data_IF_567369899514
#
_entry.id   IF_567369899514
#
_cell.length_a   1.000
_cell.length_b   1.000
_cell.length_c   1.000
_cell.angle_alpha   90.00
_cell.angle_beta   90.00
_cell.angle_gamma   90.00
#
_symmetry.space_group_name_H-M   'P 1'
#
loop_
_entity.id
_entity.type
_entity.pdbx_description
1 polymer ?
#
# COMPACT_ATOMS: atom_id res chain seq x y z
N UNK A 1 18.35 -28.67 -15.59
CA UNK A 1 19.33 -27.66 -15.16
C UNK A 1 19.84 -26.49 -15.91
N UNK A 2 20.64 -27.21 -17.30
CA UNK A 2 21.49 -26.14 -18.55
C UNK A 2 20.41 -25.27 -19.07
N UNK A 3 19.14 -25.45 -19.34
CA UNK A 3 17.75 -24.47 -19.80
C UNK A 3 18.00 -23.19 -19.15
N UNK A 4 17.73 -23.59 -17.69
CA UNK A 4 17.84 -22.20 -17.08
C UNK A 4 18.84 -21.12 -16.54
N UNK A 5 20.43 -22.01 -17.17
CA UNK A 5 21.22 -20.66 -16.86
C UNK A 5 21.78 -20.37 -17.91
N UNK A 6 20.71 -20.62 -19.27
CA UNK A 6 20.62 -19.39 -20.47
C UNK A 6 19.89 -18.32 -20.61
N UNK A 7 18.47 -18.81 -19.93
CA UNK A 7 17.77 -17.62 -19.59
C UNK A 7 17.77 -16.45 -18.56
N UNK A 8 18.26 -17.06 -17.54
CA UNK A 8 18.49 -16.09 -16.57
C UNK A 8 19.97 -15.06 -16.80
N UNK A 9 20.78 -16.42 -17.45
CA UNK A 9 21.97 -15.12 -17.83
C UNK A 9 21.50 -14.47 -19.35
N UNK A 10 20.38 -14.71 -20.25
CA UNK A 10 20.00 -13.75 -21.29
C UNK A 10 19.60 -12.32 -20.69
N UNK A 11 19.07 -12.70 -19.46
CA UNK A 11 18.04 -11.28 -18.89
C UNK A 11 18.79 -10.49 -17.94
N UNK A 12 20.16 -10.68 -17.07
CA UNK A 12 21.05 -10.58 -16.92
C UNK A 12 21.60 -9.83 -17.80
N UNK A 13 22.15 -10.36 -19.14
CA UNK A 13 22.72 -9.99 -19.76
C UNK A 13 21.86 -8.36 -20.98
N UNK A 14 20.24 -8.34 -21.10
CA UNK A 14 20.02 -7.24 -21.49
C UNK A 14 20.39 -6.22 -20.28
N UNK A 15 20.39 -6.73 -18.94
CA UNK A 15 20.21 -5.45 -17.48
C UNK A 15 21.96 -4.80 -17.79
N UNK A 16 22.94 -5.50 -18.19
CA UNK A 16 24.04 -5.33 -18.33
C UNK A 16 24.75 -4.88 -19.79
N UNK A 17 24.14 -4.73 -21.03
CA UNK A 17 23.93 -4.37 -21.71
C UNK A 17 23.97 -2.79 -22.21
N UNK A 18 22.93 -2.45 -21.40
CA UNK A 18 22.98 -0.87 -21.45
C UNK A 18 23.56 -0.21 -20.72
N UNK A 19 24.55 0.03 -19.77
CA UNK A 19 25.64 0.64 -19.12
C UNK A 19 26.24 0.87 -20.21
N UNK A 20 26.82 0.36 -21.49
CA UNK A 20 27.78 0.17 -22.19
C UNK A 20 27.68 1.63 -23.27
N UNK A 21 26.01 1.45 -23.70
CA UNK A 21 25.73 2.41 -24.51
C UNK A 21 25.79 4.01 -23.95
N UNK A 22 25.56 3.94 -22.44
CA UNK A 22 25.58 6.03 -22.02
C UNK A 22 26.78 5.52 -21.05
N UNK A 23 28.11 5.06 -21.37
CA UNK A 23 28.99 5.09 -20.94
C UNK A 23 30.05 6.81 -21.89
N UNK A 24 29.41 7.30 -22.36
CA UNK A 24 30.11 8.17 -23.38
C UNK A 24 28.85 9.44 -22.81
N UNK A 25 27.99 9.84 -22.19
CA UNK A 25 27.52 10.84 -21.38
C UNK A 25 28.53 11.19 -20.11
N UNK A 26 28.75 12.77 -20.93
CA UNK A 26 29.97 13.45 -19.56
C UNK A 26 28.93 13.69 -18.39
N UNK A 27 29.90 13.20 -17.30
CA UNK A 27 29.66 13.51 -16.24
C UNK A 27 28.93 15.30 -16.37
N UNK A 28 27.85 15.78 -16.15
CA UNK A 28 27.15 17.12 -16.13
C UNK A 28 27.15 17.10 -14.39
N UNK A 29 27.00 18.42 -13.98
CA UNK A 29 26.55 18.55 -12.60
C UNK A 29 25.11 18.20 -12.32
N UNK A 30 25.37 17.80 -10.80
CA UNK A 30 23.75 17.19 -10.81
C UNK A 30 22.71 18.45 -11.10
N UNK A 31 22.08 18.62 -12.24
CA UNK A 31 20.97 19.37 -11.59
C UNK A 31 19.95 18.89 -10.91
N UNK A 32 19.05 19.51 -9.85
CA UNK A 32 18.36 18.94 -9.16
C UNK A 32 17.34 17.76 -9.93
N UNK A 33 17.25 16.55 -10.13
CA UNK A 33 16.69 15.19 -11.00
C UNK A 33 14.98 15.51 -10.68
N UNK A 34 14.58 16.52 -10.94
CA UNK A 34 13.05 17.10 -10.99
C UNK A 34 11.98 16.76 -11.99
N UNK A 35 10.91 16.23 -11.96
CA UNK A 35 9.79 15.88 -13.23
C UNK A 35 9.55 17.38 -14.16
N UNK A 36 9.52 17.54 -15.14
CA UNK A 36 9.00 18.37 -15.86
C UNK A 36 7.84 18.99 -15.98
N UNK A 37 6.73 19.72 -14.86
CA UNK A 37 5.56 20.07 -14.58
C UNK A 37 5.03 21.07 -15.67
N UNK A 38 4.04 21.00 -16.20
CA UNK A 38 3.41 21.66 -17.10
C UNK A 38 1.99 22.68 -16.89
N UNK A 39 2.48 23.43 -16.68
CA UNK A 39 0.70 24.74 -16.39
C UNK A 39 0.26 25.79 -17.43
N UNK A 40 -0.84 25.10 -17.35
CA UNK A 40 -1.86 26.20 -17.73
C UNK A 40 -2.73 27.06 -17.23
N UNK A 41 -2.49 28.37 -17.52
CA UNK A 41 -3.00 29.38 -16.50
C UNK A 41 -4.29 29.83 -17.24
N UNK A 42 -5.74 29.81 -16.91
CA UNK A 42 -6.63 30.49 -17.72
C UNK A 42 -7.61 31.47 -16.86
N UNK A 43 -8.06 32.66 -17.77
CA UNK A 43 -9.03 33.56 -17.04
C UNK A 43 -7.76 35.32 -17.29
N UNK A 44 -8.28 36.08 -17.07
CA UNK A 44 -8.16 37.36 -17.11
C UNK A 44 -7.04 37.77 -15.86
N UNK A 45 -6.12 37.88 -16.27
CA UNK A 45 -4.85 38.20 -15.20
C UNK A 45 -5.34 39.62 -14.49
N UNK A 46 -4.91 39.12 -12.81
CA UNK A 46 -5.20 39.77 -12.26
C UNK A 46 -3.46 40.95 -11.54
N UNK A 47 -4.04 42.46 -12.14
CA UNK A 47 -2.39 43.47 -12.18
C UNK A 47 -2.12 43.62 -11.29
N UNK A 48 -2.78 42.93 -9.85
CA UNK A 48 -1.86 43.49 -8.54
C UNK A 48 -1.04 42.27 -7.95
N UNK A 49 -0.83 40.97 -8.76
CA UNK A 49 0.33 40.22 -8.64
C UNK A 49 0.98 39.37 -9.55
N UNK A 50 2.67 39.35 -9.23
CA UNK A 50 3.48 39.11 -10.46
C UNK A 50 2.93 37.94 -10.98
N UNK A 51 2.56 36.92 -11.56
CA UNK A 51 2.66 35.98 -12.34
C UNK A 51 3.44 34.85 -12.15
N UNK A 52 4.71 35.39 -11.98
CA UNK A 52 5.71 34.75 -11.90
C UNK A 52 5.91 33.84 -10.24
N UNK A 53 5.45 34.83 -9.30
CA UNK A 53 4.97 34.50 -7.78
C UNK A 53 3.79 33.78 -7.57
N UNK A 54 2.89 33.84 -8.43
CA UNK A 54 1.54 33.14 -8.73
C UNK A 54 1.84 31.52 -8.94
N UNK A 55 2.75 31.72 -9.91
CA UNK A 55 3.11 30.12 -10.86
C UNK A 55 3.61 29.66 -9.68
N UNK A 56 4.82 29.73 -8.91
CA UNK A 56 5.28 28.96 -8.38
C UNK A 56 4.83 28.57 -7.13
N UNK A 57 4.09 29.54 -6.46
CA UNK A 57 2.98 29.34 -5.37
C UNK A 57 2.43 27.70 -5.40
N UNK A 58 1.38 27.99 -6.71
CA UNK A 58 0.83 27.15 -7.25
C UNK A 58 1.21 25.81 -7.45
N UNK A 59 2.43 25.78 -8.02
CA UNK A 59 3.28 24.37 -8.02
C UNK A 59 3.47 23.85 -6.92
N UNK A 60 3.71 24.33 -5.87
CA UNK A 60 4.69 24.08 -4.58
C UNK A 60 3.13 23.67 -4.18
N UNK A 61 2.14 24.03 -4.18
CA UNK A 61 0.74 23.12 -3.30
C UNK A 61 0.15 22.10 -4.24
N UNK A 62 0.98 21.64 -5.01
CA UNK A 62 0.58 20.09 -6.19
C UNK A 62 1.85 19.33 -5.63
N UNK A 63 3.19 20.03 -5.35
CA UNK A 63 4.69 18.94 -5.29
C UNK A 63 4.70 18.79 -3.61
N UNK A 64 4.35 17.71 -3.57
CA UNK A 64 4.54 17.36 -2.36
C UNK A 64 6.28 16.85 -1.88
N UNK A 65 6.78 17.77 -1.19
CA UNK A 65 8.35 17.75 -0.34
C UNK A 65 8.64 16.36 0.13
N UNK A 66 7.23 15.67 0.51
CA UNK A 66 7.39 14.64 1.54
C UNK A 66 7.70 13.19 -0.12
N UNK A 67 8.40 12.63 0.80
CA UNK A 67 8.78 11.24 0.08
C UNK A 67 7.76 10.15 -0.15
N UNK A 68 7.17 9.73 -1.18
CA UNK A 68 5.88 9.05 -1.18
C UNK A 68 6.47 7.92 -0.62
N UNK A 69 5.06 7.35 -0.16
CA UNK A 69 5.32 6.03 0.26
C UNK A 69 4.82 5.30 -0.49
N UNK A 70 4.85 4.13 -0.34
CA UNK A 70 4.52 2.91 -1.11
C UNK A 70 3.30 2.69 -1.64
N UNK A 71 2.55 2.78 -3.14
CA UNK A 71 1.14 3.20 -3.21
C UNK A 71 0.74 4.41 -3.59
N UNK A 72 1.19 5.54 -3.14
CA UNK A 72 1.35 6.88 -3.34
C UNK A 72 1.38 6.97 -4.55
N UNK A 73 0.14 7.97 -5.05
CA UNK A 73 0.67 8.38 -6.36
C UNK A 73 1.51 9.81 -6.24
N UNK A 74 2.32 9.85 -7.75
CA UNK A 74 3.32 10.99 -7.38
C UNK A 74 2.78 11.95 -7.71
N UNK A 75 3.67 13.02 -7.79
CA UNK A 75 3.03 14.41 -8.16
C UNK A 75 2.46 14.41 -9.79
N UNK A 76 1.42 15.39 -9.82
CA UNK A 76 0.76 15.75 -10.86
C UNK A 76 1.75 16.20 -11.91
N UNK A 77 1.75 15.76 -13.08
CA UNK A 77 2.54 16.78 -14.28
C UNK A 77 1.76 17.42 -15.06
N UNK A 78 0.16 17.56 -15.15
CA UNK A 78 -0.06 18.30 -15.62
C UNK A 78 -1.43 19.58 -14.59
N UNK A 79 -0.98 20.59 -14.78
CA UNK A 79 -1.30 21.84 -13.63
C UNK A 79 -2.45 22.82 -14.19
N UNK A 80 -3.79 22.67 -14.49
CA UNK A 80 -4.20 23.66 -14.71
C UNK A 80 -5.43 24.92 -13.39
N UNK A 81 -4.66 25.88 -13.44
CA UNK A 81 -5.08 26.61 -13.01
C UNK A 81 -5.84 28.05 -13.16
N UNK A 82 -6.76 28.57 -12.36
CA UNK A 82 -7.37 29.93 -12.98
C UNK A 82 -6.46 30.94 -12.59
N UNK A 83 -6.36 32.18 -13.23
CA UNK A 83 -4.81 33.13 -12.96
C UNK A 83 -5.17 33.52 -12.00
N UNK A 84 -6.15 33.91 -10.81
CA UNK A 84 -6.97 34.42 -9.50
C UNK A 84 -6.53 33.57 -8.17
N UNK A 85 -5.94 32.29 -8.70
CA UNK A 85 -5.63 31.08 -7.74
C UNK A 85 -6.29 30.31 -6.72
N UNK A 86 -8.07 30.83 -7.75
CA UNK A 86 -9.38 30.31 -6.72
C UNK A 86 -9.36 28.85 -7.27
N UNK A 87 -9.16 28.16 -8.25
CA UNK A 87 -8.89 26.70 -8.40
C UNK A 87 -8.01 26.44 -9.51
N UNK A 88 -7.37 25.58 -8.90
CA UNK A 88 -6.40 24.48 -9.50
C UNK A 88 -6.58 23.25 -10.13
N UNK A 89 -6.47 22.39 -10.87
CA UNK A 89 -6.92 20.94 -11.13
C UNK A 89 -4.90 20.53 -11.46
N UNK A 90 -4.65 19.65 -10.67
CA UNK A 90 -3.51 18.78 -11.23
C UNK A 90 -3.76 17.75 -11.99
N UNK A 91 -3.29 17.07 -12.88
CA UNK A 91 -3.83 15.85 -13.28
C UNK A 91 -2.30 14.82 -13.64
N UNK A 92 -2.25 13.76 -13.05
CA UNK A 92 -1.14 12.70 -13.46
C UNK A 92 -1.91 11.66 -13.23
N UNK A 93 -0.58 10.65 -13.81
CA UNK A 93 -1.29 9.20 -13.18
C UNK A 93 0.32 8.35 -13.78
N UNK A 94 0.28 6.70 -14.00
CA UNK A 94 1.28 6.02 -14.11
C UNK A 94 1.20 4.95 -14.91
N UNK A 95 1.82 4.87 -16.53
CA UNK A 95 2.29 3.22 -16.96
C UNK A 95 2.90 2.52 -16.47
N UNK A 96 2.45 1.59 -15.58
CA UNK A 96 3.06 0.81 -14.92
C UNK A 96 2.74 -1.30 -15.69
N UNK A 97 3.82 -1.54 -16.32
CA UNK A 97 4.06 -2.83 -17.00
C UNK A 97 5.19 -3.85 -16.00
N UNK A 98 4.65 -4.46 -15.40
CA UNK A 98 5.40 -5.59 -14.59
C UNK A 98 5.29 -7.52 -15.31
N UNK A 99 6.61 -7.85 -15.16
CA UNK A 99 6.62 -9.17 -15.77
C UNK A 99 7.11 -10.09 -14.70
N UNK A 100 6.48 -10.90 -14.40
CA UNK A 100 6.94 -11.91 -12.96
C UNK A 100 6.97 -13.13 -14.06
N UNK A 101 7.82 -14.16 -12.89
CA UNK A 101 8.38 -15.02 -13.24
C UNK A 101 8.81 -16.36 -12.05
N UNK A 102 7.48 -16.89 -12.15
CA UNK A 102 7.77 -17.78 -10.69
C UNK A 102 8.43 -18.95 -11.11
N UNK A 103 9.49 -19.05 -10.45
CA UNK A 103 10.13 -20.48 -10.20
C UNK A 103 10.01 -21.62 -9.66
N UNK A 104 9.52 -21.45 -8.43
CA UNK A 104 8.98 -22.86 -8.02
C UNK A 104 7.63 -22.27 -6.82
N UNK A 105 6.76 -22.99 -6.93
CA UNK A 105 5.25 -23.26 -6.35
C UNK A 105 4.75 -21.93 -6.61
N UNK A 106 4.60 -22.06 -8.01
CA UNK A 106 3.70 -20.92 -8.98
C UNK A 106 2.64 -20.38 -7.51
N UNK A 107 2.02 -18.87 -7.75
CA UNK A 107 1.36 -18.48 -6.43
C UNK A 107 0.33 -18.54 -7.83
N UNK A 108 -1.08 -18.64 -7.41
CA UNK A 108 -2.64 -18.54 -8.45
C UNK A 108 -2.68 -16.97 -8.52
N UNK A 109 -1.94 -16.01 -7.87
CA UNK A 109 -1.76 -14.20 -7.90
C UNK A 109 -1.36 -13.76 -8.49
N UNK A 110 -1.59 -12.78 -9.25
CA UNK A 110 -1.06 -11.67 -9.78
C UNK A 110 0.57 -11.27 -8.67
N UNK A 111 -0.28 -10.99 -7.92
CA UNK A 111 0.26 -10.21 -6.66
C UNK A 111 0.92 -11.40 -5.95
N UNK A 112 2.55 -11.43 -5.03
CA UNK A 112 2.70 -12.84 -4.34
C UNK A 112 2.21 -12.50 -2.55
N UNK A 113 1.38 -13.24 -2.87
CA UNK A 113 0.42 -13.39 -1.59
C UNK A 113 0.79 -14.56 -0.73
N UNK A 114 1.63 -14.80 0.18
CA UNK A 114 1.91 -15.98 1.02
C UNK A 114 1.00 -16.60 1.35
N UNK A 115 -0.61 -16.34 1.74
CA UNK A 115 -1.04 -16.67 2.02
C UNK A 115 -2.07 -17.75 1.05
N UNK A 116 -2.12 -17.50 -0.07
CA UNK A 116 -2.27 -17.99 -1.87
C UNK A 116 -0.96 -19.45 -2.08
N UNK A 117 0.38 -19.14 -1.54
CA UNK A 117 0.73 -20.53 -1.67
C UNK A 117 0.68 -22.09 -1.62
N UNK A 118 0.74 -22.49 -2.86
CA UNK A 118 -0.38 -23.58 -2.53
C UNK A 118 0.26 -24.70 -1.76
N UNK A 119 -0.53 -25.49 -1.15
CA UNK A 119 -0.04 -26.38 0.14
C UNK A 119 -0.08 -27.68 -0.49
N UNK A 120 -0.33 -28.02 -2.07
CA UNK A 120 -0.48 -29.42 -2.68
C UNK A 120 0.95 -29.20 -3.44
N UNK A 121 1.69 -29.84 -3.60
CA UNK A 121 3.08 -30.27 -4.43
C UNK A 121 2.63 -30.87 -5.71
N UNK A 122 2.19 -30.03 -6.91
CA UNK A 122 1.88 -30.42 -8.05
C UNK A 122 2.81 -30.11 -9.25
N UNK A 123 3.39 -31.39 -9.60
CA UNK A 123 4.63 -31.18 -10.79
C UNK A 123 3.71 -29.98 -12.02
N UNK A 124 2.24 -30.10 -12.35
CA UNK A 124 1.71 -29.25 -13.01
C UNK A 124 2.09 -27.39 -12.82
N UNK A 125 2.01 -27.03 -12.01
CA UNK A 125 2.27 -25.81 -11.80
C UNK A 125 3.29 -25.24 -11.29
N UNK A 126 4.52 -25.55 -11.74
CA UNK A 126 5.88 -25.41 -10.83
C UNK A 126 6.30 -24.08 -11.43
N UNK A 127 5.99 -23.83 -12.46
CA UNK A 127 6.59 -22.38 -13.75
C UNK A 127 5.45 -21.48 -13.75
N UNK A 128 5.39 -20.27 -13.98
CA UNK A 128 4.43 -19.53 -14.47
C UNK A 128 5.29 -18.19 -14.81
N UNK A 129 4.75 -17.46 -16.13
CA UNK A 129 5.03 -16.50 -16.56
C UNK A 129 3.95 -16.06 -16.38
N UNK A 130 3.77 -14.85 -15.92
CA UNK A 130 3.23 -13.01 -15.91
C UNK A 130 3.57 -12.08 -16.61
N UNK A 131 2.68 -11.14 -17.22
CA UNK A 131 2.20 -9.99 -17.51
C UNK A 131 1.59 -9.02 -17.28
N UNK A 132 1.74 -7.58 -16.54
CA UNK A 132 0.46 -7.16 -15.97
C UNK A 132 0.70 -5.79 -15.97
N UNK A 133 -0.14 -5.05 -16.58
CA UNK A 133 -0.26 -3.74 -17.04
C UNK A 133 -1.70 -3.07 -15.53
N UNK A 134 -2.42 -3.90 -14.88
CA UNK A 134 -3.43 -3.27 -13.97
C UNK A 134 -3.42 -1.95 -13.15
N UNK A 135 -2.07 -2.04 -12.66
CA UNK A 135 -1.58 -1.22 -11.92
C UNK A 135 -1.20 0.21 -12.22
N UNK A 136 -1.44 -0.01 -13.91
CA UNK A 136 -1.36 1.57 -14.02
C UNK A 136 -2.41 2.47 -13.75
N UNK A 137 -2.27 3.74 -13.21
CA UNK A 137 -3.29 4.35 -12.55
C UNK A 137 -3.57 6.06 -13.32
N UNK A 138 -4.64 6.56 -13.11
CA UNK A 138 -5.23 8.18 -13.11
C UNK A 138 -5.52 8.68 -12.14
N UNK A 139 -4.77 9.43 -12.00
CA UNK A 139 -5.53 10.84 -10.51
C UNK A 139 -5.64 11.71 -10.53
N UNK A 140 -6.64 12.75 -10.17
CA UNK A 140 -6.98 14.17 -10.12
C UNK A 140 -6.71 14.76 -8.74
N UNK A 141 -6.03 15.88 -8.92
CA UNK A 141 -6.03 16.47 -7.07
C UNK A 141 -6.41 17.87 -7.74
N UNK A 142 -7.73 18.35 -7.49
CA UNK A 142 -7.91 19.99 -7.69
C UNK A 142 -8.10 20.48 -6.00
N UNK A 143 -7.30 22.03 -5.98
CA UNK A 143 -7.37 22.69 -4.78
C UNK A 143 -8.39 23.90 -5.29
N UNK A 144 -9.19 24.37 -4.10
CA UNK A 144 -10.03 25.46 -4.25
C UNK A 144 -9.59 25.76 -2.88
N UNK A 145 -9.63 27.67 -3.23
CA UNK A 145 -9.30 28.41 -2.44
C UNK A 145 -10.26 29.12 -2.22
N UNK A 146 -10.88 28.74 -1.45
CA UNK A 146 -12.78 29.83 -0.93
C UNK A 146 -12.29 30.82 0.62
N UNK A 147 -13.15 31.88 0.43
CA UNK A 147 -13.16 32.89 1.38
C UNK A 147 -13.74 32.43 2.54
N UNK A 148 -14.41 31.32 2.41
CA UNK A 148 -15.76 31.10 3.63
C UNK A 148 -14.84 29.45 4.03
N UNK A 149 -14.80 29.09 3.47
CA UNK A 149 -14.04 27.48 3.69
C UNK A 149 -12.68 27.00 3.73
N UNK A 150 -12.23 28.33 3.29
CA UNK A 150 -10.51 28.03 3.04
C UNK A 150 -9.87 26.88 2.71
N UNK A 151 -9.32 26.64 2.54
CA UNK A 151 -8.41 25.69 1.00
C UNK A 151 -9.19 24.25 1.37
N UNK A 152 -10.08 23.78 0.35
CA UNK A 152 -10.98 22.61 0.15
C UNK A 152 -9.81 22.14 -0.80
N UNK A 153 -9.16 20.37 -0.08
CA UNK A 153 -8.40 19.57 -1.53
C UNK A 153 -9.89 18.44 -1.93
N UNK A 154 -9.71 17.93 -3.46
CA UNK A 154 -10.68 16.77 -3.92
C UNK A 154 -9.56 15.97 -4.52
N UNK A 155 -9.88 14.90 -4.52
CA UNK A 155 -8.87 13.63 -4.70
C UNK A 155 -9.44 12.71 -5.20
N UNK A 156 -9.14 12.15 -6.19
CA UNK A 156 -9.76 11.05 -6.94
C UNK A 156 -8.60 9.94 -7.82
N UNK A 157 -8.49 9.09 -7.77
CA UNK A 157 -7.34 7.95 -8.22
C UNK A 157 -8.14 6.81 -8.54
N UNK A 158 -7.65 6.02 -9.24
CA UNK A 158 -8.11 4.83 -9.93
C UNK A 158 -7.27 3.98 -10.53
N UNK A 159 -7.07 2.79 -10.20
CA UNK A 159 -6.35 1.35 -10.91
C UNK A 159 -7.10 0.63 -11.69
N UNK A 160 -6.66 -0.18 -12.77
CA UNK A 160 -7.51 -1.22 -13.29
C UNK A 160 -7.29 -2.79 -12.92
N UNK A 161 -7.89 -2.77 -11.32
CA UNK A 161 -7.80 -3.80 -10.88
C UNK A 161 -9.03 -4.18 -10.22
N UNK A 162 -10.20 -3.74 -10.61
CA UNK A 162 -11.15 -4.23 -10.38
C UNK A 162 -11.98 -5.07 -10.64
N UNK A 163 -11.64 -6.16 -10.98
CA UNK A 163 -12.35 -7.52 -11.61
C UNK A 163 -11.64 -8.64 -11.65
N UNK A 164 -11.31 -9.57 -11.95
CA UNK A 164 -10.94 -10.46 -11.82
C UNK A 164 -9.37 -10.31 -12.60
N UNK A 165 -8.42 -11.02 -12.42
CA UNK A 165 -6.94 -10.92 -13.01
C UNK A 165 -7.00 -10.44 -14.27
N UNK A 166 -6.43 -9.84 -15.16
CA UNK A 166 -6.22 -9.48 -16.58
C UNK A 166 -7.02 -9.05 -17.10
N UNK A 167 -8.46 -8.50 -16.23
CA UNK A 167 -9.55 -7.76 -17.05
C UNK A 167 -9.65 -6.42 -17.30
N UNK A 168 -8.32 -5.80 -16.29
CA UNK A 168 -8.26 -4.30 -16.41
C UNK A 168 -9.70 -3.58 -16.48
N UNK A 169 -10.42 -3.92 -15.46
CA UNK A 169 -11.52 -3.14 -14.79
C UNK A 169 -11.01 -2.20 -14.13
N UNK A 170 -11.38 -0.91 -14.88
CA UNK A 170 -11.34 0.24 -13.65
C UNK A 170 -11.59 -0.02 -12.27
N UNK A 171 -10.75 0.71 -10.90
CA UNK A 171 -11.22 0.29 -9.85
C UNK A 171 -10.96 1.21 -9.67
N UNK A 172 -11.94 2.36 -8.24
CA UNK A 172 -12.16 3.55 -7.64
C UNK A 172 -10.80 3.21 -6.16
N UNK A 173 -9.71 3.79 -6.14
CA UNK A 173 -8.90 3.79 -5.08
C UNK A 173 -9.25 4.80 -4.44
N UNK A 174 -9.10 5.86 -4.30
CA UNK A 174 -9.32 6.83 -3.68
C UNK A 174 -10.48 7.67 -4.22
N UNK A 175 -11.26 8.38 -3.27
CA UNK A 175 -12.10 9.62 -3.45
C UNK A 175 -12.71 10.23 -2.35
N UNK A 176 -12.03 11.36 -1.95
CA UNK A 176 -12.51 12.03 -0.77
C UNK A 176 -12.33 14.11 -1.54
N UNK A 177 -12.84 14.71 -0.25
CA UNK A 177 -12.99 15.70 0.05
C UNK A 177 -11.73 15.99 1.36
N UNK A 178 -10.87 16.72 1.38
CA UNK A 178 -10.24 17.47 2.49
C UNK A 178 -10.55 18.81 2.69
N UNK A 179 -11.21 19.06 3.63
CA UNK A 179 -11.42 20.80 4.58
C UNK A 179 -11.20 20.79 6.47
N UNK A 180 -10.69 21.55 6.83
CA UNK A 180 -10.28 22.13 7.92
C UNK A 180 -10.08 20.73 8.52
N UNK A 181 -9.28 20.08 8.12
CA UNK A 181 -8.94 18.97 8.86
C UNK A 181 -9.79 17.22 8.83
N UNK A 182 -10.52 17.85 7.63
CA UNK A 182 -11.57 16.49 7.82
C UNK A 182 -11.14 15.60 6.31
N UNK A 183 -11.08 14.80 6.46
CA UNK A 183 -11.33 13.94 5.43
C UNK A 183 -12.73 13.34 5.35
N UNK A 184 -13.65 13.31 4.00
CA UNK A 184 -14.75 12.49 3.88
C UNK A 184 -14.83 11.64 2.42
N UNK A 185 -14.97 10.77 2.76
CA UNK A 185 -14.71 9.71 1.42
C UNK A 185 -14.34 8.37 1.43
N UNK A 186 -13.54 7.73 0.01
CA UNK A 186 -13.11 6.99 0.22
C UNK A 186 -11.74 7.01 0.31
N UNK A 187 -10.52 6.58 1.21
CA UNK A 187 -9.41 6.55 1.22
C UNK A 187 -8.77 4.93 1.72
N UNK A 188 -7.78 5.31 1.58
CA UNK A 188 -6.67 3.77 2.76
C UNK A 188 -6.83 4.54 4.24
N UNK A 189 -7.09 3.18 4.39
CA UNK A 189 -7.77 3.18 5.97
C UNK A 189 -6.08 4.03 6.85
N UNK A 190 -7.22 4.90 8.30
CA UNK A 190 -6.41 5.48 8.79
C UNK A 190 -5.46 4.58 9.70
N UNK A 191 -5.81 3.04 9.88
CA UNK A 191 -4.62 2.37 10.53
C UNK A 191 -3.75 1.78 10.05
N UNK A 192 -3.57 2.44 8.65
CA UNK A 192 -2.40 2.04 7.73
C UNK A 192 -1.28 3.49 8.01
N UNK A 193 -0.05 3.14 8.08
CA UNK A 193 0.98 3.98 7.75
C UNK A 193 1.16 3.70 6.49
N UNK A 194 1.47 4.00 5.33
CA UNK A 194 1.83 3.87 4.19
C UNK A 194 2.86 4.39 4.19
N UNK A 195 3.72 5.25 4.60
CA UNK A 195 4.90 5.55 4.93
C UNK A 195 5.79 4.62 5.63
N UNK A 196 5.57 3.91 6.26
CA UNK A 196 6.07 2.29 6.88
C UNK A 196 6.56 1.57 6.13
N UNK A 197 6.16 1.51 4.72
CA UNK A 197 6.19 0.40 3.71
C UNK A 197 7.13 0.77 2.60
N UNK A 198 8.53 -0.23 2.51
CA UNK A 198 9.17 0.09 1.36
C UNK A 198 8.97 0.03 0.21
N UNK A 199 9.56 0.15 -0.56
CA UNK A 199 9.10 0.06 -2.26
C UNK A 199 9.35 -1.10 -2.98
N UNK A 200 8.31 -2.11 -3.28
CA UNK A 200 8.43 -3.39 -3.83
C UNK A 200 7.57 -3.18 -5.50
N UNK A 201 8.54 -3.88 -6.08
CA UNK A 201 7.07 -4.47 -7.38
C UNK A 201 5.97 -4.76 -7.13
N UNK A 202 6.38 -5.70 -6.35
CA UNK A 202 4.82 -6.87 -6.05
C UNK A 202 4.14 -5.66 -5.66
N UNK A 203 2.69 -5.20 -6.42
CA UNK A 203 1.81 -4.53 -5.79
C UNK A 203 1.29 -4.70 -4.24
N UNK A 204 1.31 -6.11 -3.73
CA UNK A 204 0.82 -6.69 -2.48
C UNK A 204 1.88 -5.94 -1.51
N UNK A 205 3.44 -6.31 -1.74
CA UNK A 205 4.42 -5.86 -0.58
C UNK A 205 4.43 -6.38 0.61
N UNK A 206 5.24 -6.29 1.59
CA UNK A 206 5.50 -6.97 2.71
C UNK A 206 4.05 -7.93 3.61
N UNK A 207 3.74 -8.34 3.47
CA UNK A 207 2.35 -9.57 3.70
C UNK A 207 2.24 -8.85 5.66
N UNK A 208 3.03 -8.22 6.40
CA UNK A 208 2.43 -7.73 7.40
C UNK A 208 1.78 -6.05 7.20
N UNK A 209 1.82 -5.86 6.09
CA UNK A 209 1.16 -4.25 5.79
C UNK A 209 -0.26 -4.43 6.18
N UNK A 210 -0.53 -3.09 6.34
CA UNK A 210 -2.12 -3.00 7.40
C UNK A 210 -2.33 -2.16 5.91
N UNK A 211 -2.73 -2.39 5.52
CA UNK A 211 -3.33 -2.10 3.41
C UNK A 211 -4.67 -1.87 3.48
N UNK A 212 -5.23 -1.11 3.66
CA UNK A 212 -7.10 -1.18 2.93
C UNK A 212 -7.76 -0.07 2.66
N UNK A 213 -8.60 -0.34 1.27
CA UNK A 213 -9.56 1.33 0.99
C UNK A 213 -10.68 0.85 2.05
N UNK A 214 -11.01 2.15 2.55
CA UNK A 214 -12.23 2.32 3.32
C UNK A 214 -12.92 3.58 3.44
N UNK A 215 -14.53 3.46 3.11
CA UNK A 215 -15.43 4.57 3.19
C UNK A 215 -14.81 5.54 4.58
N UNK A 216 -14.62 6.91 4.86
CA UNK A 216 -14.50 7.35 6.00
C UNK A 216 -15.03 8.63 5.74
N UNK A 217 -15.04 8.75 7.55
CA UNK A 217 -14.75 10.14 8.36
C UNK A 217 -13.63 10.42 8.82
N UNK A 218 -12.79 11.00 8.57
CA UNK A 218 -11.29 10.98 9.37
C UNK A 218 -11.19 12.90 9.65
N UNK A 219 -10.33 12.78 10.95
CA UNK A 219 -10.12 13.96 11.18
C UNK A 219 -9.00 13.92 11.63
N UNK A 220 -7.55 14.64 11.38
CA UNK A 220 -6.17 14.69 11.81
C UNK A 220 -5.82 16.38 11.88
N UNK A 221 -4.88 16.70 13.06
CA UNK A 221 -4.42 17.33 13.22
C UNK A 221 -3.04 17.63 13.61
N UNK A 222 -2.67 18.70 13.09
CA UNK A 222 -0.93 18.92 13.83
C UNK A 222 -0.92 19.36 14.64
N UNK A 223 -0.20 19.22 15.76
CA UNK A 223 0.66 20.06 16.81
C UNK A 223 2.38 20.12 16.77
N UNK A 224 2.96 21.13 17.64
CA UNK A 224 4.14 21.65 17.47
C UNK A 224 4.56 21.61 15.93
N UNK A 225 4.17 22.13 15.37
CA UNK A 225 4.72 23.13 14.21
C UNK A 225 4.67 21.89 13.32
N UNK A 226 3.45 20.72 13.53
CA UNK A 226 3.30 19.00 12.87
C UNK A 226 4.34 18.58 13.08
N UNK A 227 4.86 18.11 13.85
CA UNK A 227 5.81 17.24 14.58
C UNK A 227 5.06 16.19 15.44
N UNK A 228 4.03 16.67 16.29
CA UNK A 228 3.19 15.63 16.75
C UNK A 228 1.96 15.59 15.61
N UNK A 229 1.56 14.41 14.86
CA UNK A 229 0.39 14.63 14.18
C UNK A 229 -0.89 13.88 15.38
N UNK A 230 -2.23 13.60 15.20
CA UNK A 230 -2.91 13.01 15.84
C UNK A 230 -4.44 12.52 14.68
N UNK A 231 -5.13 11.37 14.71
CA UNK A 231 -6.06 11.19 13.73
C UNK A 231 -6.80 10.42 14.37
N UNK A 232 -8.24 10.45 14.08
CA UNK A 232 -9.17 9.54 14.82
C UNK A 232 -10.38 9.50 13.46
N UNK A 233 -10.91 8.06 12.86
CA UNK A 233 -11.95 7.90 12.08
C UNK A 233 -12.81 7.25 12.20
N UNK A 234 -13.98 6.88 11.75
CA UNK A 234 -15.25 6.61 11.94
C UNK A 234 -14.53 5.58 10.34
N UNK A 235 -15.01 4.53 10.17
CA UNK A 235 -15.06 3.70 9.05
C UNK A 235 -15.61 2.87 8.46
N UNK A 236 -16.43 2.41 7.47
CA UNK A 236 -16.95 1.61 6.75
C UNK A 236 -16.39 0.04 6.96
N UNK A 237 -17.01 -0.90 8.14
CA UNK A 237 -17.01 -2.06 8.20
C UNK A 237 -16.85 -2.87 7.03
N UNK A 238 -15.70 -3.99 7.42
CA UNK A 238 -15.37 -5.05 6.24
C UNK A 238 -15.18 -6.54 7.32
N UNK A 239 -16.30 -7.27 7.37
CA UNK A 239 -16.11 -8.51 8.17
C UNK A 239 -16.01 -9.48 7.76
N UNK A 240 -15.31 -10.33 7.64
CA UNK A 240 -14.84 -11.75 6.86
C UNK A 240 -14.31 -13.03 8.04
N UNK A 241 -15.55 -13.49 8.49
CA UNK A 241 -15.61 -14.74 9.82
C UNK A 241 -15.96 -15.93 8.97
N UNK A 242 -15.93 -17.00 9.90
CA UNK A 242 -16.54 -18.65 9.67
C UNK A 242 -17.62 -18.21 10.70
N UNK A 243 -19.13 -18.27 10.23
CA UNK A 243 -20.28 -18.32 10.89
C UNK A 243 -20.85 -19.34 11.70
N UNK A 244 -20.02 -20.50 11.06
CA UNK A 244 -20.85 -22.16 11.33
C UNK A 244 -22.45 -21.60 10.83
N UNK A 245 -23.01 -23.35 11.70
CA UNK A 245 -24.64 -23.40 11.38
C UNK A 245 -25.21 -22.86 12.05
N UNK A 246 -24.75 -21.88 13.56
CA UNK A 246 -25.89 -21.46 14.21
C UNK A 246 -25.97 -19.77 14.23
N UNK A 247 -25.21 -19.77 13.36
CA UNK A 247 -24.74 -17.96 13.03
C UNK A 247 -24.77 -17.23 11.54
N UNK A 248 -25.40 -16.13 11.30
CA UNK A 248 -25.54 -15.68 9.82
C UNK A 248 -25.11 -14.42 10.05
N UNK A 249 -24.37 -14.12 8.51
CA UNK A 249 -23.79 -12.87 8.68
C UNK A 249 -25.08 -11.76 8.35
N UNK A 250 -25.06 -9.91 9.33
CA UNK A 250 -26.27 -9.80 8.63
C UNK A 250 -25.45 -7.88 8.58
N UNK A 251 -26.11 -6.80 8.13
CA UNK A 251 -25.79 -5.82 7.48
C UNK A 251 -24.90 -5.19 8.83
N UNK A 252 -24.00 -4.40 8.96
CA UNK A 252 -23.01 -3.78 10.20
C UNK A 252 -23.82 -2.70 10.54
N UNK A 253 -23.90 -1.98 11.97
CA UNK A 253 -24.40 -0.54 12.23
C UNK A 253 -23.86 0.12 12.88
N UNK A 254 -22.43 -0.40 12.98
CA UNK A 254 -21.42 0.75 13.55
C UNK A 254 -20.06 0.00 13.22
N UNK A 255 -19.52 2.07 12.51
CA UNK A 255 -18.29 2.05 11.84
C UNK A 255 -17.18 1.07 12.72
N UNK A 256 -16.35 0.91 12.15
CA UNK A 256 -14.77 0.51 12.86
C UNK A 256 -14.28 2.00 13.60
N UNK A 257 -13.91 1.84 14.81
CA UNK A 257 -13.17 3.40 15.19
C UNK A 257 -11.59 3.24 15.16
N UNK A 258 -11.15 3.76 14.52
CA UNK A 258 -9.82 3.91 14.56
C UNK A 258 -9.06 5.44 15.27
N UNK A 259 -8.47 5.34 15.75
CA UNK A 259 -6.70 6.85 16.07
C UNK A 259 -5.97 6.08 15.81
N UNK A 260 -4.85 7.41 15.87
CA UNK A 260 -3.24 6.99 16.26
C UNK A 260 -2.83 8.45 16.57
N UNK A 261 -1.39 8.50 17.00
CA UNK A 261 -0.47 9.60 17.37
C UNK A 261 0.87 9.11 16.60
N UNK A 262 0.78 10.18 15.71
CA UNK A 262 2.36 10.16 14.88
C UNK A 262 3.35 11.40 15.78
N UNK A 263 4.53 11.18 15.75
CA UNK A 263 6.00 12.20 16.06
C UNK A 263 6.71 11.68 15.06
N UNK A 264 6.63 13.13 14.47
CA UNK A 264 7.83 13.09 13.18
C UNK A 264 8.87 14.25 13.13
N UNK A 265 10.17 13.95 12.68
CA UNK A 265 11.44 14.35 12.73
C UNK A 265 11.96 14.69 12.01
N UNK A 266 13.53 15.46 11.61
CA UNK A 266 14.29 15.14 10.36
C UNK A 266 14.16 16.71 9.33
N UNK A 267 14.44 17.06 8.42
CA UNK A 267 14.35 17.90 7.33
C UNK A 267 12.91 17.46 6.63
N UNK A 268 12.08 17.77 6.48
CA UNK A 268 10.65 18.63 6.08
C UNK A 268 9.76 17.24 6.99
N UNK A 269 10.15 16.91 7.79
CA UNK A 269 9.97 15.78 9.03
C UNK A 269 9.83 14.15 7.87
N UNK A 270 10.84 13.74 7.53
CA UNK A 270 11.52 12.67 6.51
C UNK A 270 10.92 11.66 7.61
N UNK A 271 11.51 11.25 8.84
CA UNK A 271 11.82 10.67 9.75
C UNK A 271 10.32 10.39 10.49
N UNK A 272 9.64 9.27 10.95
CA UNK A 272 8.19 9.09 11.77
C UNK A 272 8.03 7.95 12.54
N UNK A 273 7.90 7.84 13.93
CA UNK A 273 7.21 7.14 14.48
C UNK A 273 5.58 7.18 14.88
N UNK A 274 4.79 5.98 14.47
CA UNK A 274 3.33 6.14 14.71
C UNK A 274 2.91 4.71 15.61
N UNK A 275 1.60 5.23 16.28
CA UNK A 275 0.89 4.33 17.41
C UNK A 275 -0.40 4.41 16.48
N UNK A 276 -0.79 3.17 15.91
CA UNK A 276 -2.16 3.27 15.67
C UNK A 276 -3.48 2.34 16.65
N UNK A 277 -4.48 2.30 16.38
CA UNK A 277 -5.05 1.46 17.13
C UNK A 277 -6.55 1.72 16.20
N UNK A 278 -7.53 0.60 16.48
CA UNK A 278 -8.75 0.01 15.77
C UNK A 278 -9.40 -0.67 17.03
N UNK A 279 -10.81 -0.29 17.09
CA UNK A 279 -11.81 -1.30 17.52
C UNK A 279 -13.46 -0.94 16.59
N UNK A 280 -13.62 -2.51 16.76
CA UNK A 280 -14.59 -2.91 15.64
C UNK A 280 -15.88 -3.30 16.64
N UNK A 281 -17.03 -3.19 15.83
CA UNK A 281 -18.43 -3.76 16.23
C UNK A 281 -18.96 -4.84 15.32
N UNK A 282 -18.91 -5.78 15.04
CA UNK A 282 -18.98 -7.17 14.61
C UNK A 282 -20.56 -7.39 14.95
N UNK A 283 -21.07 -7.00 14.01
CA UNK A 283 -22.80 -7.50 14.45
C UNK A 283 -23.19 -8.72 13.93
N UNK A 284 -24.01 -9.30 14.18
CA UNK A 284 -24.64 -10.67 13.70
C UNK A 284 -25.86 -11.40 13.68
N UNK A 285 -26.34 -12.07 13.52
CA UNK A 285 -27.48 -12.64 13.87
C UNK A 285 -26.81 -14.28 14.55
N UNK A 286 -27.62 -14.50 15.33
CA UNK A 286 -28.03 -16.43 16.28
C UNK A 286 -29.33 -16.65 15.86
N UNK A 287 -28.80 -17.25 15.02
CA UNK A 287 -29.93 -18.84 14.39
C UNK A 287 -30.81 -19.46 15.47
N UNK A 288 -30.14 -19.54 16.36
CA UNK A 288 -30.45 -20.37 17.84
C UNK A 288 -31.68 -20.21 18.69
N UNK A 289 -30.80 -18.31 19.18
CA UNK A 289 -31.90 -17.66 20.37
C UNK A 289 -32.94 -17.00 19.14
N UNK A 290 -32.68 -16.36 17.99
CA UNK A 290 -33.26 -15.32 17.22
C UNK A 290 -32.71 -14.02 17.04
N UNK A 291 -31.57 -13.84 18.30
CA UNK A 291 -31.37 -12.07 18.91
C UNK A 291 -30.03 -12.04 17.87
N UNK A 292 -29.75 -10.73 17.33
CA UNK A 292 -28.95 -10.33 17.38
C UNK A 292 -27.57 -10.04 18.33
N UNK A 293 -26.61 -10.63 17.83
CA UNK A 293 -25.50 -10.41 18.90
C UNK A 293 -23.80 -9.73 18.39
N UNK A 294 -22.95 -9.41 18.93
CA UNK A 294 -22.06 -8.66 18.59
C UNK A 294 -20.50 -9.77 18.89
N UNK A 295 -19.68 -9.39 17.94
CA UNK A 295 -18.39 -9.96 18.65
C UNK A 295 -17.19 -8.54 17.91
N UNK A 296 -16.58 -8.20 19.30
CA UNK A 296 -16.00 -6.73 19.71
C UNK A 296 -14.21 -7.79 19.02
N UNK A 297 -13.78 -6.77 17.94
CA UNK A 297 -12.34 -6.85 17.19
C UNK A 297 -11.79 -5.65 17.94
N UNK A 298 -10.84 -5.88 18.00
CA UNK A 298 -9.55 -4.78 18.30
C UNK A 298 -7.82 -4.83 18.06
N UNK A 299 -7.26 -3.89 17.57
CA UNK A 299 -5.72 -4.02 16.89
C UNK A 299 -5.19 -3.04 17.42
N UNK A 300 -4.01 -3.13 17.70
CA UNK A 300 -2.78 -2.11 17.53
C UNK A 300 -1.55 -2.46 16.71
N UNK A 301 -1.18 -1.20 16.41
CA UNK A 301 -0.31 -1.16 15.59
C UNK A 301 0.95 -0.09 16.09
N UNK A 302 2.17 -0.23 15.74
CA UNK A 302 3.28 0.30 15.79
C UNK A 302 4.11 0.38 14.37
N UNK A 303 4.40 1.45 13.94
CA UNK A 303 5.24 1.74 12.67
C UNK A 303 5.99 3.31 12.60
N UNK A 304 6.74 2.88 11.60
CA UNK A 304 7.81 4.24 11.69
C UNK A 304 8.42 3.87 9.96
N UNK A 305 9.18 4.93 9.66
CA UNK A 305 10.20 4.97 8.65
C UNK A 305 11.08 6.06 9.10
N UNK A 306 12.31 5.84 9.60
CA UNK A 306 13.75 6.71 9.47
C UNK A 306 14.53 6.78 8.49
N UNK A 307 14.64 8.24 8.20
CA UNK A 307 16.00 8.49 7.26
C UNK A 307 17.08 8.93 8.37
N UNK A 308 18.18 7.86 7.70
CA UNK A 308 19.61 8.30 8.47
C UNK A 308 20.30 8.49 7.23
N UNK A 309 20.46 9.99 7.53
CA UNK A 309 21.01 10.98 6.51
C UNK A 309 20.25 10.88 4.75
N UNK A 310 21.44 10.90 3.73
CA UNK A 310 20.27 10.62 2.50
C UNK A 310 20.73 9.27 1.23
N UNK A 311 21.61 8.62 2.35
CA UNK A 311 21.84 7.14 2.27
C UNK A 311 20.96 5.84 2.55
N UNK A 312 20.48 6.05 3.91
CA UNK A 312 19.51 5.07 4.57
C UNK A 312 18.64 4.94 5.01
N UNK A 313 17.00 4.10 4.55
CA UNK A 313 15.82 4.49 4.93
C UNK A 313 15.80 2.78 5.34
N UNK A 314 14.90 3.36 7.04
CA UNK A 314 14.64 2.20 7.16
C UNK A 314 12.72 2.24 7.86
N UNK A 315 12.70 1.11 7.36
CA UNK A 315 10.82 0.60 7.22
C UNK A 315 10.90 -0.24 8.63
N UNK A 316 9.96 -0.16 9.17
CA UNK A 316 9.59 -1.12 10.07
C UNK A 316 7.58 -0.75 10.43
N UNK A 317 6.89 -2.14 10.96
CA UNK A 317 5.44 -2.33 11.15
C UNK A 317 5.46 -3.60 11.60
N UNK A 318 4.42 -3.46 13.04
CA UNK A 318 4.55 -4.50 14.04
C UNK A 318 3.02 -4.12 14.48
N UNK A 319 2.08 -5.36 14.28
CA UNK A 319 0.74 -5.44 14.54
C UNK A 319 0.56 -6.17 15.18
N UNK A 320 -0.64 -6.19 16.10
CA UNK A 320 -1.63 -7.55 17.08
C UNK A 320 -2.58 -6.73 17.26
N UNK A 321 -3.47 -8.02 17.42
CA UNK A 321 -5.12 -7.74 17.17
C UNK A 321 -5.81 -9.28 17.16
N UNK A 322 -7.14 -8.90 18.03
CA UNK A 322 -8.20 -10.32 17.80
C UNK A 322 -9.80 -9.59 16.42
N UNK A 323 -9.73 -10.66 15.43
CA UNK A 323 -10.93 -9.81 15.19
C UNK A 323 -10.53 -8.38 13.88
N UNK A 324 -9.40 -8.68 13.42
CA UNK A 324 -8.65 -7.76 12.94
C UNK A 324 -8.16 -8.30 11.01
N UNK A 325 -8.60 -9.22 10.55
CA UNK A 325 -8.55 -9.53 9.45
C UNK A 325 -8.40 -8.66 7.91
N UNK A 326 -9.34 -7.54 7.86
CA UNK A 326 -9.33 -6.56 6.25
C UNK A 326 -8.00 -5.91 6.77
N UNK A 327 -7.58 -5.86 8.03
CA UNK A 327 -6.22 -4.64 8.35
C UNK A 327 -4.79 -5.49 8.49
N UNK A 328 -4.83 -6.78 7.97
CA UNK A 328 -3.57 -7.44 7.65
C UNK A 328 -3.19 -7.83 6.25
N UNK A 329 -2.41 -7.50 5.39
CA UNK A 329 -2.62 -7.89 3.88
C UNK A 329 -2.84 -8.93 3.59
N UNK A 330 -1.90 -10.09 3.93
CA UNK A 330 -1.47 -11.31 3.95
C UNK A 330 -3.11 -12.69 4.17
N UNK A 331 -4.01 -11.59 5.25
CA UNK A 331 -5.06 -12.44 5.71
C UNK A 331 -6.37 -11.46 4.83
N UNK A 332 -5.95 -10.22 4.18
CA UNK A 332 -7.25 -9.62 3.84
C UNK A 332 -8.46 -10.34 2.72
N UNK A 333 -9.64 -10.51 3.04
CA UNK A 333 -10.63 -11.52 2.36
C UNK A 333 -10.33 -13.08 3.29
N UNK A 334 -9.51 -13.32 3.86
CA UNK A 334 -9.81 -14.85 4.35
C UNK A 334 -10.58 -14.86 5.96
N UNK A 335 -11.57 -15.76 6.03
CA UNK A 335 -12.58 -15.78 6.76
C UNK A 335 -12.00 -15.88 8.22
N UNK A 336 -11.38 -15.10 8.99
CA UNK A 336 -10.62 -15.27 10.23
C UNK A 336 -10.71 -14.28 11.50
N UNK A 337 -11.77 -12.84 11.11
CA UNK A 337 -12.26 -12.23 12.10
C UNK A 337 -12.67 -12.84 13.21
N UNK A 338 -13.57 -13.70 12.94
CA UNK A 338 -13.62 -14.68 14.52
C UNK A 338 -14.48 -15.96 13.47
N UNK A 339 -14.73 -17.19 14.43
CA UNK A 339 -14.90 -18.27 14.21
C UNK A 339 -16.07 -19.18 15.50
N UNK A 340 -16.39 -19.94 14.62
CA UNK A 340 -17.13 -20.97 16.11
C UNK A 340 -16.06 -21.64 16.80
N UNK A 341 -16.36 -22.32 17.70
CA UNK A 341 -15.64 -22.49 18.75
C UNK A 341 -16.61 -24.58 18.85
N UNK A 342 -15.29 -25.30 18.20
CA UNK A 342 -15.75 -26.49 17.82
C UNK A 342 -16.32 -27.21 19.02
N UNK A 343 -16.03 -26.95 20.04
CA UNK A 343 -16.51 -28.13 21.26
C UNK A 343 -18.14 -27.22 21.93
N UNK A 344 -18.15 -25.77 20.99
CA UNK A 344 -19.40 -25.40 21.29
C UNK A 344 -20.01 -24.43 20.63
N UNK A 345 -20.64 -25.09 19.33
CA UNK A 345 -20.67 -24.27 17.72
C UNK A 345 -21.63 -23.08 18.27
N UNK A 346 -22.22 -22.68 19.73
CA UNK A 346 -23.31 -21.56 19.60
C UNK A 346 -21.92 -20.62 20.43
N UNK A 347 -20.89 -20.44 20.73
CA UNK A 347 -19.79 -19.73 20.89
C UNK A 347 -19.22 -19.28 19.88
N UNK A 348 -19.23 -18.24 20.13
CA UNK A 348 -17.91 -17.38 18.83
C UNK A 348 -16.73 -16.97 19.65
N UNK A 349 -15.53 -17.05 18.79
CA UNK A 349 -14.59 -16.49 19.21
C UNK A 349 -13.63 -15.62 18.24
N UNK A 350 -13.22 -14.41 18.73
CA UNK A 350 -12.35 -13.76 17.65
C UNK A 350 -10.89 -14.21 17.88
N UNK A 351 -10.01 -14.37 16.98
CA UNK A 351 -9.13 -14.79 16.60
C UNK A 351 -7.89 -14.00 16.83
N UNK A 352 -6.93 -14.70 17.30
CA UNK A 352 -5.51 -13.83 17.86
C UNK A 352 -4.98 -13.57 16.17
N UNK A 353 -4.87 -12.80 15.85
CA UNK A 353 -2.97 -12.34 14.53
C UNK A 353 -1.96 -11.19 14.86
N UNK A 354 -1.40 -11.55 14.30
CA UNK A 354 0.06 -10.88 14.36
C UNK A 354 0.56 -11.22 13.20
N UNK A 355 1.29 -9.83 13.13
CA UNK A 355 2.69 -9.50 11.60
C UNK A 355 3.72 -8.65 12.26
N UNK A 356 4.74 -8.63 12.00
CA UNK A 356 5.73 -7.83 11.49
C UNK A 356 6.16 -7.38 10.38
N UNK A 357 7.00 -6.70 9.82
CA UNK A 357 7.91 -5.87 8.83
C UNK A 357 9.15 -5.16 9.22
N UNK A 358 10.40 -5.29 8.30
CA UNK A 358 11.23 -4.67 8.76
C UNK A 358 12.20 -4.91 7.58
N UNK A 359 12.62 -3.64 6.69
CA UNK A 359 13.10 -3.47 5.69
C UNK A 359 14.11 -2.05 5.33
N UNK A 360 14.83 -2.63 4.78
CA UNK A 360 15.92 -0.89 4.37
C UNK A 360 16.40 -0.99 3.80
N UNK A 361 16.45 0.07 2.81
CA UNK A 361 16.63 0.81 1.69
C UNK A 361 18.08 1.72 1.74
N UNK A 362 18.63 1.17 0.58
CA UNK A 362 20.25 2.02 0.62
C UNK A 362 20.56 2.81 -0.93
N UNK A 363 20.24 4.22 -0.34
CA UNK A 363 20.68 5.02 -1.66
C UNK A 363 21.72 5.50 -2.41
N UNK A 364 22.08 4.51 -3.22
CA UNK A 364 23.35 4.82 -4.18
C UNK A 364 23.65 5.92 -4.72
N UNK A 365 22.71 6.48 -5.43
CA UNK A 365 22.43 7.43 -6.10
C UNK A 365 21.25 8.17 -5.83
N UNK A 366 20.76 9.29 -4.31
CA UNK A 366 19.65 9.51 -4.13
C UNK A 366 18.94 9.66 -4.99
N UNK A 367 17.48 9.52 -4.92
CA UNK A 367 16.23 9.52 -6.22
C UNK A 367 16.56 8.99 -7.21
N UNK A 368 17.69 8.45 -7.43
CA UNK A 368 18.05 7.36 -8.48
C UNK A 368 18.36 6.27 -8.70
N UNK A 369 19.06 5.82 -7.51
CA UNK A 369 19.49 4.19 -8.26
C UNK A 369 19.52 3.92 -6.37
N UNK A 370 18.78 2.69 -6.32
CA UNK A 370 18.96 2.29 -4.65
C UNK A 370 18.69 0.98 -4.82
N UNK A 371 18.75 0.47 -3.30
CA UNK A 371 18.54 -1.01 -3.21
C UNK A 371 17.60 -1.01 -1.78
N UNK A 372 16.88 -2.38 -1.92
CA UNK A 372 16.09 -2.33 -0.54
C UNK A 372 15.39 -4.33 -0.26
N UNK A 373 15.83 -4.04 0.56
CA UNK A 373 15.57 -5.45 0.80
C UNK A 373 14.75 -5.72 2.51
N UNK A 374 13.97 -6.40 2.76
CA UNK A 374 13.23 -6.67 3.58
C UNK A 374 12.43 -8.00 3.84
N UNK A 375 12.04 -8.20 5.42
CA UNK A 375 11.42 -9.46 5.69
C UNK A 375 10.18 -9.09 6.61
N UNK A 376 9.32 -10.13 6.30
CA UNK A 376 7.86 -9.71 6.96
C UNK A 376 7.04 -11.19 7.24
N UNK A 377 6.19 -10.97 8.39
CA UNK A 377 5.85 -12.21 8.69
C UNK A 377 4.57 -11.71 9.34
N UNK A 378 3.10 -13.15 8.89
CA UNK A 378 2.27 -12.58 9.77
C UNK A 378 2.06 -14.43 10.30
N UNK A 379 0.93 -14.32 11.48
CA UNK A 379 1.01 -15.02 12.03
C UNK A 379 -0.60 -14.98 12.45
N UNK A 380 -1.34 -16.28 12.24
CA UNK A 380 -2.77 -16.79 12.82
C UNK A 380 -2.28 -18.13 13.77
N UNK A 381 -3.30 -17.04 15.02
CA UNK A 381 -2.93 -18.39 16.47
C UNK A 381 -4.50 -19.15 16.19
N UNK A 382 -3.90 -20.28 16.73
CA UNK A 382 -4.95 -21.53 17.37
C UNK A 382 -5.72 -21.46 18.32
N UNK A 383 -7.06 -20.35 19.10
CA UNK A 383 -7.39 -20.49 19.97
C UNK A 383 -8.63 -21.15 20.41
N UNK A 384 -8.41 -22.23 21.43
CA UNK A 384 -9.46 -23.33 21.82
C UNK A 384 -9.62 -23.96 20.37
N UNK A 385 -8.26 -24.57 19.73
CA UNK A 385 -9.11 -25.58 18.79
C UNK A 385 -9.91 -25.03 17.54
N UNK A 386 -9.95 -24.13 17.21
CA UNK A 386 -11.02 -23.46 16.16
C UNK A 386 -10.75 -23.43 14.96
N UNK A 387 -9.77 -23.54 14.74
CA UNK A 387 -9.35 -23.86 13.38
C UNK A 387 -8.44 -25.40 12.65
N UNK A 388 -9.07 -26.12 12.04
CA UNK A 388 -8.99 -27.18 11.32
C UNK A 388 -7.44 -27.24 10.82
N UNK A 389 -6.53 -28.34 10.68
CA UNK A 389 -4.81 -28.50 10.71
C UNK A 389 -4.99 -27.71 9.15
N UNK A 390 -6.20 -27.73 8.02
CA UNK A 390 -5.51 -27.31 6.99
C UNK A 390 -5.39 -25.81 6.72
N UNK A 391 -5.76 -25.10 7.70
CA UNK A 391 -5.89 -23.65 7.43
C UNK A 391 -4.47 -22.84 7.94
N UNK A 392 -4.34 -21.84 7.33
CA UNK A 392 -3.00 -21.10 7.17
C UNK A 392 -3.10 -20.43 8.81
N UNK A 393 -1.78 -20.66 9.27
CA UNK A 393 -0.98 -20.28 10.47
C UNK A 393 -0.12 -19.51 10.77
N UNK A 394 0.92 -19.13 9.51
CA UNK A 394 2.21 -18.32 9.39
C UNK A 394 2.16 -18.35 7.58
N UNK A 395 2.26 -16.98 7.32
CA UNK A 395 3.07 -17.02 5.46
C UNK A 395 4.66 -15.74 5.68
N UNK A 396 5.47 -16.11 5.45
CA UNK A 396 6.63 -14.89 4.87
C UNK A 396 6.71 -14.37 4.05
N UNK A 397 7.58 -13.39 4.11
CA UNK A 397 7.34 -12.89 2.67
C UNK A 397 9.18 -12.03 2.98
N UNK A 398 9.97 -12.43 2.18
CA UNK A 398 11.41 -11.84 2.03
C UNK A 398 11.75 -11.70 0.56
N UNK A 399 12.00 -9.88 0.62
CA UNK A 399 12.42 -9.57 -0.92
C UNK A 399 13.65 -8.99 -0.55
N UNK A 400 14.32 -8.99 -1.94
CA UNK A 400 15.48 -7.83 -2.54
C UNK A 400 15.36 -7.53 -4.05
N UNK A 401 15.40 -5.80 -3.85
CA UNK A 401 15.19 -5.20 -5.03
C UNK A 401 15.97 -4.26 -5.56
N UNK A 402 15.80 -3.63 -6.79
CA UNK A 402 16.68 -2.84 -7.16
C UNK A 402 16.10 -1.69 -8.00
N UNK A 403 15.87 -0.52 -8.18
CA UNK A 403 15.57 0.45 -8.35
C UNK A 403 16.15 1.18 -9.38
N UNK A 404 16.18 1.75 -10.53
CA UNK A 404 16.65 2.63 -11.15
C UNK A 404 15.91 3.74 -11.94
N UNK A 405 16.20 5.01 -11.90
CA UNK A 405 15.30 6.24 -12.57
C UNK A 405 16.27 6.12 -13.56
N UNK A 406 15.63 5.78 -14.57
CA UNK A 406 16.90 6.21 -16.32
C UNK A 406 16.28 7.66 -16.52
N UNK A 407 15.37 8.29 -16.61
CA UNK A 407 14.69 9.70 -16.03
C UNK A 407 14.05 9.78 -14.86
N UNK A 408 13.84 11.35 -14.88
CA UNK A 408 12.83 11.60 -13.18
C UNK A 408 11.39 10.73 -13.46
N UNK A 409 10.81 10.29 -15.00
CA UNK A 409 9.38 9.93 -14.99
C UNK A 409 9.75 9.07 -15.61
N UNK A 410 10.72 8.05 -15.28
CA UNK A 410 10.92 6.49 -16.32
C UNK A 410 11.78 5.83 -15.45
N UNK A 411 11.38 4.76 -14.93
CA UNK A 411 12.00 4.15 -13.83
C UNK A 411 11.79 2.51 -13.97
N UNK A 412 12.90 1.78 -14.15
CA UNK A 412 13.15 0.70 -14.26
C UNK A 412 13.61 -0.18 -13.08
N UNK A 413 13.40 -1.94 -12.56
CA UNK A 413 13.20 -2.15 -11.28
C UNK A 413 13.37 -3.85 -11.91
N UNK A 414 14.16 -4.57 -10.64
CA UNK A 414 14.08 -5.66 -11.00
C UNK A 414 14.10 -5.96 -9.45
N UNK A 415 13.04 -7.32 -9.06
CA UNK A 415 13.41 -7.80 -7.42
C UNK A 415 12.59 -9.62 -7.89
N UNK A 416 13.41 -9.50 -6.55
CA UNK A 416 13.26 -11.29 -6.02
C UNK A 416 12.38 -11.38 -4.76
N UNK A 417 11.73 -12.44 -4.95
CA UNK A 417 10.70 -12.63 -4.02
C UNK A 417 11.13 -14.30 -3.53
N UNK A 418 10.82 -14.40 -2.10
CA UNK A 418 10.99 -15.76 -1.51
C UNK A 418 9.46 -15.81 -0.26
N UNK A 419 8.64 -16.56 -0.60
CA UNK A 419 7.61 -16.94 0.38
C UNK A 419 7.68 -18.06 1.14
N UNK A 420 6.65 -18.45 2.26
CA UNK A 420 6.79 -19.53 2.75
C UNK A 420 5.04 -19.36 3.26
N UNK A 421 3.98 -20.61 3.07
CA UNK A 421 3.05 -20.90 4.16
C UNK A 421 3.10 -21.97 4.72
N UNK A 422 2.63 -21.92 5.77
CA UNK A 422 2.61 -22.98 7.08
C UNK A 422 1.28 -23.23 7.15
N UNK A 423 0.45 -24.21 7.67
CA UNK A 423 -0.95 -24.37 7.63
C UNK A 423 -1.18 -25.31 9.43
N UNK A 424 -1.87 -25.06 10.09
CA UNK A 424 -1.80 -25.50 11.84
C UNK A 424 -1.45 -27.04 11.75
N UNK A 425 -1.39 -27.79 10.88
CA UNK A 425 -0.28 -29.04 11.24
C UNK A 425 0.77 -29.32 10.95
N UNK A 426 1.70 -27.76 10.60
CA UNK A 426 2.85 -27.48 10.56
C UNK A 426 3.23 -27.76 9.14
N UNK A 427 2.51 -28.31 8.30
CA UNK A 427 2.41 -28.51 6.79
C UNK A 427 3.17 -27.33 6.16
N UNK A 428 4.26 -27.48 5.31
CA UNK A 428 4.62 -25.57 4.94
C UNK A 428 4.73 -25.97 3.27
N UNK A 429 4.83 -25.24 2.50
CA UNK A 429 5.58 -24.67 1.11
C UNK A 429 5.81 -23.37 0.91
N UNK A 430 6.81 -23.50 0.05
CA UNK A 430 7.18 -22.60 -0.81
C UNK A 430 7.02 -21.91 -1.95
N UNK A 431 7.58 -20.66 -2.48
CA UNK A 431 7.33 -20.33 -3.73
C UNK A 431 8.61 -19.14 -3.31
N UNK A 432 9.14 -19.12 -5.08
CA UNK A 432 10.09 -18.08 -5.27
C UNK A 432 9.63 -17.17 -6.45
N UNK A 433 9.76 -16.13 -6.94
CA UNK A 433 9.62 -15.22 -7.89
C UNK A 433 10.68 -14.15 -8.50
N UNK A 434 10.88 -14.20 -9.59
CA UNK A 434 11.68 -13.01 -10.26
C UNK A 434 10.70 -11.91 -11.02
N UNK A 435 10.75 -10.69 -10.72
CA UNK A 435 9.69 -9.37 -11.56
C UNK A 435 10.64 -8.59 -11.80
N UNK A 436 10.28 -8.29 -12.98
CA UNK A 436 11.04 -6.61 -13.55
C UNK A 436 9.92 -5.93 -13.82
N UNK A 437 10.18 -4.58 -13.80
CA UNK A 437 9.39 -3.64 -13.81
C UNK A 437 9.48 -2.03 -14.99
N UNK A 438 8.47 -1.84 -15.71
CA UNK A 438 8.79 -0.48 -16.41
C UNK A 438 7.89 0.29 -16.28
N UNK A 439 8.36 1.44 -15.63
CA UNK A 439 7.11 2.66 -15.29
C UNK A 439 7.55 3.70 -15.27
N UNK A 440 6.74 4.60 -16.04
CA UNK A 440 6.17 5.97 -16.69
C UNK A 440 5.24 7.03 -16.06
N UNK A 441 5.83 7.82 -15.48
CA UNK A 441 4.92 8.62 -14.10
C UNK A 441 4.75 10.50 -15.18
N UNK A 442 3.39 10.41 -14.96
CA UNK A 442 2.87 11.80 -16.17
C UNK A 442 1.74 12.68 -15.63
#
# INVERSE_FOLDING_TARGET
MKRIKHFALSLLTVAFVMPSAMAQTRFYEVEEYTPTIYMIAVGEELQEYDPEVVRVAIIEDFVETKRHGFQQAHNPQFIFSTRNNRFSLGIGGMVNLRTSYDLKGAVGNIDFVPYDIPMHKSNANQQRVMMDASTSRLFMKAIINSNTLGRVYVYTDMDFRGGEEFTYIPRLRSAYVNLLGFTVGRDVTTFCDLAAAPTTIDFQGPNAYNFAFNEMIRYERGFLRNHLQVGVAAEMPVVNATYGESFEPIYQRVPDGIAYVQFAWGDNKSSHVRLSGVIRDMYLHNKTTGENTTQVGWGAQFSGHIEVGSWVDLYMNGVYGRGITPYIQDLAGAPYDFTYNPHKPTELQTLPMWGWQAAAQVNIIPSRFWFTGGYSNVHLERDNGALSDNQYKRGEYIFGNIFYNVTPNFTLALEYLHGSRENMSDAHNRANRISVMAQYNF
#
